data_IF_066324955280
#
_entry.id   IF_066324955280
#
_cell.length_a   1.000
_cell.length_b   1.000
_cell.length_c   1.000
_cell.angle_alpha   90.00
_cell.angle_beta   90.00
_cell.angle_gamma   90.00
#
_symmetry.space_group_name_H-M   'P 1'
#
loop_
_entity.id
_entity.type
_entity.pdbx_description
1 polymer ?
#
# COMPACT_ATOMS: atom_id res chain seq x y z
N UNK A 1 40.44 30.89 14.77
CA UNK A 1 39.79 30.15 13.39
C UNK A 1 39.50 28.18 13.82
N UNK A 2 40.21 27.61 14.60
CA UNK A 2 40.04 26.74 15.21
C UNK A 2 37.98 26.76 15.71
N UNK A 3 38.07 27.23 16.83
CA UNK A 3 36.79 27.64 17.47
C UNK A 3 36.00 27.90 15.87
N UNK A 4 35.60 28.45 15.61
CA UNK A 4 34.68 28.85 14.12
C UNK A 4 34.81 27.69 13.08
N UNK A 5 35.71 26.45 13.11
CA UNK A 5 35.95 25.22 12.35
C UNK A 5 35.41 23.94 12.97
N UNK A 6 35.13 24.16 15.08
CA UNK A 6 34.84 23.38 15.59
C UNK A 6 32.89 23.84 15.53
N UNK A 7 32.61 25.00 15.66
CA UNK A 7 31.33 25.10 15.56
C UNK A 7 30.68 25.01 13.69
N UNK A 8 31.57 25.11 12.95
CA UNK A 8 30.94 24.11 11.50
C UNK A 8 30.73 22.88 11.69
N UNK A 9 31.47 22.40 12.32
CA UNK A 9 31.61 20.98 12.32
C UNK A 9 30.35 20.42 12.82
N UNK A 10 30.16 21.35 14.15
CA UNK A 10 28.69 20.55 14.72
C UNK A 10 27.54 20.94 14.43
N UNK A 11 27.47 22.13 13.75
CA UNK A 11 26.49 22.75 12.76
C UNK A 11 26.24 21.73 11.59
N UNK A 12 27.02 21.26 11.15
CA UNK A 12 27.31 20.26 9.89
C UNK A 12 26.60 18.29 10.55
N UNK A 13 27.12 18.42 11.30
CA UNK A 13 26.69 17.29 12.42
C UNK A 13 25.61 16.98 12.27
N UNK A 14 24.72 18.29 12.87
CA UNK A 14 23.16 18.83 13.28
C UNK A 14 22.73 18.20 12.34
N UNK A 15 22.73 18.85 11.14
CA UNK A 15 22.19 19.16 9.93
C UNK A 15 21.73 18.03 9.17
N UNK A 16 22.71 16.91 9.68
CA UNK A 16 22.27 15.74 9.46
C UNK A 16 21.75 14.15 10.34
N UNK A 17 21.69 15.07 11.35
CA UNK A 17 20.45 14.23 12.40
C UNK A 17 19.11 14.16 11.71
N UNK A 18 18.82 13.35 11.80
CA UNK A 18 17.09 12.51 11.14
C UNK A 18 16.66 12.20 12.31
N UNK A 19 15.50 12.12 12.58
CA UNK A 19 14.42 11.79 13.52
C UNK A 19 13.57 10.69 12.68
N UNK A 20 13.39 9.82 13.04
CA UNK A 20 12.08 8.64 12.23
C UNK A 20 11.33 8.47 13.21
N UNK A 21 9.99 8.93 13.16
CA UNK A 21 9.21 8.09 14.48
C UNK A 21 8.74 6.70 14.16
N UNK A 22 8.43 6.06 15.16
CA UNK A 22 8.16 4.84 14.79
C UNK A 22 7.01 4.25 14.33
N UNK A 23 7.39 3.46 13.56
CA UNK A 23 5.93 2.59 12.45
C UNK A 23 6.36 3.46 11.02
N UNK A 24 7.39 4.21 10.78
CA UNK A 24 7.67 4.40 9.51
C UNK A 24 9.51 4.22 9.42
N UNK A 25 9.71 4.05 7.91
CA UNK A 25 11.27 4.28 7.16
C UNK A 25 10.58 5.72 6.54
N UNK A 26 12.11 5.68 6.42
CA UNK A 26 12.83 6.99 5.47
C UNK A 26 13.66 6.47 4.52
N UNK A 27 13.15 6.72 2.86
CA UNK A 27 14.66 6.12 2.39
C UNK A 27 15.53 7.85 1.99
N UNK A 28 16.84 7.14 1.80
CA UNK A 28 17.40 7.98 1.92
C UNK A 28 18.09 8.28 0.26
N UNK A 29 17.83 9.49 -0.32
CA UNK A 29 18.34 9.80 -1.90
C UNK A 29 19.81 10.63 -1.56
N UNK A 30 20.53 9.79 -2.77
CA UNK A 30 21.99 10.52 -3.07
C UNK A 30 22.45 11.34 -4.61
N UNK A 31 21.99 12.71 -4.84
CA UNK A 31 21.96 13.14 -5.87
C UNK A 31 20.49 12.40 -6.95
N UNK A 32 19.70 12.08 -6.37
CA UNK A 32 18.37 11.04 -6.43
C UNK A 32 18.32 10.09 -7.24
N UNK A 33 19.61 8.93 -6.43
CA UNK A 33 19.68 8.03 -6.42
C UNK A 33 19.19 7.33 -4.91
N UNK A 34 18.80 6.13 -4.71
CA UNK A 34 18.34 5.31 -3.26
C UNK A 34 19.63 5.38 -2.93
N UNK A 35 19.86 5.23 -1.57
CA UNK A 35 21.39 4.58 -0.96
C UNK A 35 21.06 3.86 -0.04
N UNK A 36 20.18 4.24 1.30
CA UNK A 36 19.45 3.53 2.25
C UNK A 36 18.24 3.62 3.00
N UNK A 37 17.79 3.17 3.95
CA UNK A 37 16.57 3.51 4.26
C UNK A 37 16.96 3.37 5.98
N UNK A 38 15.95 4.63 6.60
CA UNK A 38 16.09 5.05 7.92
C UNK A 38 14.79 4.05 8.59
N UNK A 39 15.84 3.53 9.97
CA UNK A 39 14.30 2.67 10.64
C UNK A 39 14.32 3.72 11.73
N UNK A 40 13.13 3.71 12.49
CA UNK A 40 13.26 4.28 13.75
C UNK A 40 13.83 4.47 14.63
N UNK A 41 14.14 5.85 15.08
CA UNK A 41 14.97 6.52 15.86
C UNK A 41 15.99 7.33 15.33
N UNK A 42 17.09 7.80 15.99
CA UNK A 42 17.97 8.97 15.66
C UNK A 42 18.71 8.12 14.45
N UNK A 43 18.82 8.96 13.65
CA UNK A 43 19.92 8.53 12.07
C UNK A 43 20.68 9.76 11.59
N UNK A 44 21.44 9.42 11.22
CA UNK A 44 22.44 10.35 10.50
C UNK A 44 22.60 10.05 8.62
N UNK A 45 22.51 11.22 8.46
CA UNK A 45 22.86 11.30 6.82
C UNK A 45 23.93 12.53 6.76
N UNK A 46 23.95 12.49 5.46
CA UNK A 46 25.30 13.39 5.08
C UNK A 46 24.68 14.37 4.32
N UNK A 47 24.54 15.96 5.00
CA UNK A 47 23.51 17.19 4.60
C UNK A 47 24.18 17.89 3.64
N UNK A 48 23.21 18.78 2.80
CA UNK A 48 23.70 18.72 1.22
C UNK A 48 23.42 17.81 0.37
N UNK A 49 23.81 16.61 0.48
CA UNK A 49 24.32 15.47 -0.15
C UNK A 49 22.97 14.63 -0.20
N UNK A 50 22.76 13.87 0.84
CA UNK A 50 21.65 12.55 1.33
C UNK A 50 20.32 13.83 1.34
N UNK A 51 19.24 13.32 0.89
CA UNK A 51 18.00 13.78 1.22
C UNK A 51 16.90 12.47 1.36
N UNK A 52 15.59 12.91 2.41
CA UNK A 52 14.75 12.18 2.53
C UNK A 52 14.05 12.09 1.12
N UNK A 53 13.62 10.57 0.57
CA UNK A 53 13.19 10.48 -0.84
C UNK A 53 11.85 10.69 -0.30
N UNK A 54 11.80 9.11 0.12
CA UNK A 54 9.98 9.14 0.57
C UNK A 54 9.65 8.56 2.05
N UNK A 55 8.90 9.02 2.60
CA UNK A 55 8.59 8.77 4.27
C UNK A 55 7.50 7.53 4.19
N UNK A 56 7.76 6.30 4.34
CA UNK A 56 6.84 4.96 4.43
C UNK A 56 6.22 4.81 5.83
N UNK A 57 4.84 4.85 5.33
CA UNK A 57 4.19 4.05 6.93
C UNK A 57 4.23 2.70 6.85
N UNK A 58 5.01 2.04 7.59
CA UNK A 58 5.13 0.44 7.84
C UNK A 58 4.41 0.02 8.56
N UNK A 59 3.31 0.65 8.98
CA UNK A 59 1.96 0.09 9.91
C UNK A 59 1.28 -0.19 8.96
N UNK A 60 0.54 -1.28 9.43
CA UNK A 60 -1.36 -1.84 8.77
C UNK A 60 -2.01 -0.59 8.58
N UNK A 61 -2.33 -0.28 6.95
CA UNK A 61 -2.91 0.40 6.48
C UNK A 61 -4.08 0.13 5.75
N UNK A 62 -5.68 0.90 6.06
CA UNK A 62 -6.89 0.61 5.81
C UNK A 62 -6.67 1.72 4.35
N UNK A 63 -8.20 0.24 3.24
CA UNK A 63 -8.11 1.59 2.15
C UNK A 63 -9.52 1.10 1.76
N UNK A 64 -10.17 2.24 1.94
CA UNK A 64 -11.80 1.64 1.30
C UNK A 64 -11.93 1.10 -0.54
N UNK A 65 -12.56 -0.18 -0.93
CA UNK A 65 -12.64 0.02 -2.34
C UNK A 65 -13.96 0.56 -2.56
N UNK A 66 -14.16 1.66 -3.45
CA UNK A 66 -15.02 2.08 -3.94
C UNK A 66 -16.23 1.32 -4.07
N UNK A 67 -17.72 1.28 -4.28
CA UNK A 67 -18.70 0.78 -4.81
C UNK A 67 -18.23 0.47 -6.59
N UNK A 68 -18.09 -1.11 -6.90
CA UNK A 68 -18.21 -0.86 -8.27
C UNK A 68 -19.71 -2.03 -8.76
N UNK A 69 -19.66 -2.17 -9.91
CA UNK A 69 -20.88 -2.73 -10.56
C UNK A 69 -20.01 -4.16 -11.14
N UNK A 70 -20.35 -4.98 -10.94
CA UNK A 70 -19.84 -6.56 -11.58
C UNK A 70 -20.64 -7.05 -12.12
N UNK A 71 -20.17 -7.85 -13.11
CA UNK A 71 -21.40 -8.60 -13.84
C UNK A 71 -20.78 -9.81 -13.61
N UNK A 72 -21.66 -10.84 -13.39
CA UNK A 72 -21.33 -12.63 -12.44
C UNK A 72 -21.52 -13.31 -13.98
N UNK A 73 -21.18 -14.54 -13.13
CA UNK A 73 -21.00 -15.59 -14.33
C UNK A 73 -22.41 -16.07 -15.06
N UNK A 74 -23.58 -15.34 -14.21
CA UNK A 74 -24.79 -15.97 -15.08
C UNK A 74 -25.31 -14.65 -14.84
N UNK A 75 -24.75 -13.82 -15.61
CA UNK A 75 -24.79 -12.27 -16.38
C UNK A 75 -25.61 -11.49 -15.54
N UNK A 76 -25.64 -11.78 -13.94
CA UNK A 76 -26.25 -10.33 -13.43
C UNK A 76 -25.84 -9.03 -13.11
N UNK A 77 -25.79 -8.27 -12.98
CA UNK A 77 -24.99 -7.02 -12.22
C UNK A 77 -25.64 -6.80 -11.00
N UNK A 78 -23.91 -6.71 -10.37
CA UNK A 78 -24.01 -6.60 -8.44
C UNK A 78 -23.47 -5.59 -8.32
N UNK A 79 -23.65 -4.57 -7.21
CA UNK A 79 -23.17 -3.53 -6.74
C UNK A 79 -22.13 -4.15 -6.02
N UNK A 80 -20.78 -4.13 -5.92
CA UNK A 80 -19.92 -4.45 -4.91
C UNK A 80 -18.59 -3.12 -4.12
N UNK A 81 -18.73 -3.22 -2.42
CA UNK A 81 -17.67 -2.61 -2.17
C UNK A 81 -17.00 -2.98 -1.14
N UNK A 82 -15.89 -2.49 -0.71
CA UNK A 82 -14.83 -3.94 -0.03
C UNK A 82 -14.19 -2.43 1.08
N UNK A 83 -13.10 -3.29 1.65
CA UNK A 83 -11.88 -2.43 2.23
C UNK A 83 -10.80 -3.69 2.32
N UNK A 84 -9.46 -3.00 1.86
CA UNK A 84 -8.20 -4.08 1.85
C UNK A 84 -7.30 -3.57 3.21
N UNK A 85 -6.96 -4.33 3.54
CA UNK A 85 -5.90 -3.98 4.70
C UNK A 85 -4.32 -4.63 4.36
N UNK A 86 -3.37 -3.88 4.06
CA UNK A 86 -2.28 -3.93 3.58
C UNK A 86 -1.08 -3.42 4.50
N UNK A 87 0.25 -3.82 4.51
CA UNK A 87 1.33 -3.45 5.15
C UNK A 87 2.61 -3.07 4.28
N UNK A 88 3.45 -2.06 4.08
CA UNK A 88 4.42 -2.04 3.47
C UNK A 88 5.05 -2.94 4.46
N UNK A 89 6.31 -3.88 3.92
CA UNK A 89 7.46 -4.42 4.50
C UNK A 89 8.69 -3.90 3.90
N UNK A 90 8.91 -3.73 2.88
CA UNK A 90 10.42 -3.19 2.37
C UNK A 90 9.72 -1.51 1.29
N UNK A 91 10.45 -0.68 2.44
CA UNK A 91 10.27 0.55 2.01
C UNK A 91 10.77 0.92 0.57
N UNK A 92 11.84 0.82 0.38
CA UNK A 92 12.54 1.09 -1.20
C UNK A 92 11.66 0.32 -2.43
N UNK A 93 11.02 -0.46 -1.93
CA UNK A 93 10.43 -1.55 -3.07
C UNK A 93 8.97 -1.07 -3.25
N UNK A 94 8.39 -0.34 -2.48
CA UNK A 94 7.18 0.73 -2.51
C UNK A 94 7.34 1.69 -2.62
N UNK A 95 8.05 2.62 -2.55
CA UNK A 95 8.73 3.67 -2.72
C UNK A 95 8.98 3.71 -4.68
N UNK A 96 10.05 2.82 -4.73
CA UNK A 96 10.38 3.14 -5.97
C UNK A 96 10.11 1.65 -7.34
N UNK A 97 9.25 1.09 -7.19
CA UNK A 97 8.83 0.12 -7.41
C UNK A 97 7.53 0.46 -8.65
N UNK A 98 6.92 1.31 -7.36
CA UNK A 98 5.63 1.78 -8.27
C UNK A 98 5.22 3.02 -8.58
N UNK A 99 4.69 3.90 -8.94
CA UNK A 99 4.88 5.24 -9.59
C UNK A 99 4.01 5.84 -8.20
N UNK A 100 2.91 5.48 -8.21
CA UNK A 100 1.79 5.73 -6.93
C UNK A 100 1.07 4.52 -6.65
N UNK A 101 1.42 4.16 -5.13
CA UNK A 101 1.38 2.96 -4.54
C UNK A 101 -0.30 2.78 -3.95
N UNK A 102 -0.74 3.90 -3.79
CA UNK A 102 -2.24 3.60 -3.39
C UNK A 102 -3.17 3.49 -4.57
N UNK A 103 -3.04 3.87 -5.32
CA UNK A 103 -3.88 3.95 -6.42
C UNK A 103 -3.12 2.59 -7.53
N UNK A 104 -2.03 2.35 -6.95
CA UNK A 104 -1.66 0.48 -7.53
C UNK A 104 -3.26 -0.15 -7.07
N UNK A 105 -2.44 0.13 -5.49
CA UNK A 105 -3.38 -0.93 -4.99
C UNK A 105 -4.65 -1.01 -4.63
N UNK A 106 -4.99 -0.19 -5.01
CA UNK A 106 -6.81 0.11 -5.20
C UNK A 106 -7.23 -0.52 -6.33
N UNK A 107 -6.69 -0.14 -7.86
CA UNK A 107 -7.01 -0.46 -9.16
C UNK A 107 -6.59 -2.10 -9.48
N UNK A 108 -5.61 -2.73 -8.93
CA UNK A 108 -5.17 -3.82 -8.52
C UNK A 108 -6.44 -4.75 -7.57
N UNK A 109 -6.88 -4.26 -6.46
CA UNK A 109 -8.13 -4.85 -5.44
C UNK A 109 -9.16 -4.86 -6.77
N UNK A 110 -9.19 -3.38 -7.25
CA UNK A 110 -10.87 -3.29 -7.48
C UNK A 110 -11.24 -3.84 -9.01
N UNK A 111 -9.63 -4.40 -10.01
CA UNK A 111 -10.18 -5.53 -10.87
C UNK A 111 -9.96 -6.61 -10.38
N UNK A 112 -9.12 -7.14 -9.70
CA UNK A 112 -9.07 -8.43 -9.10
C UNK A 112 -10.69 -8.93 -8.41
N UNK A 113 -11.30 -7.63 -7.92
CA UNK A 113 -12.81 -7.74 -7.76
C UNK A 113 -13.43 -8.23 -8.77
N UNK A 114 -13.07 -7.92 -9.70
CA UNK A 114 -14.19 -7.82 -11.09
C UNK A 114 -14.16 -9.62 -11.47
N UNK A 115 -12.75 -9.25 -11.73
CA UNK A 115 -12.09 -11.51 -11.87
C UNK A 115 -12.59 -12.00 -11.26
N UNK A 116 -12.57 -11.92 -9.81
CA UNK A 116 -12.95 -13.37 -8.88
C UNK A 116 -14.69 -13.31 -8.98
N UNK A 117 -15.01 -12.57 -8.86
CA UNK A 117 -16.86 -12.41 -8.74
C UNK A 117 -17.71 -12.90 -9.98
N UNK A 118 -16.71 -11.98 -11.01
CA UNK A 118 -17.27 -12.02 -12.49
C UNK A 118 -16.79 -13.62 -12.99
N UNK A 119 -16.70 -14.88 -12.19
CA UNK A 119 -16.21 -15.88 -12.53
C UNK A 119 -17.36 -16.71 -11.63
N UNK A 120 -18.21 -16.12 -10.90
CA UNK A 120 -18.83 -16.81 -9.94
C UNK A 120 -20.59 -16.76 -10.03
N UNK A 121 -21.11 -17.32 -10.24
CA UNK A 121 -22.84 -17.14 -9.85
C UNK A 121 -23.13 -16.10 -8.70
N UNK A 122 -24.45 -15.78 -8.58
CA UNK A 122 -24.65 -14.40 -8.29
C UNK A 122 -25.32 -15.64 -6.48
N UNK A 123 -25.49 -16.76 -6.67
CA UNK A 123 -25.84 -17.56 -5.74
C UNK A 123 -24.34 -18.10 -5.07
N UNK A 124 -23.20 -18.17 -5.76
CA UNK A 124 -22.29 -18.48 -4.68
C UNK A 124 -21.76 -17.16 -4.06
N UNK A 125 -21.87 -15.75 -4.68
CA UNK A 125 -21.26 -14.55 -4.08
C UNK A 125 -22.57 -14.29 -2.92
N UNK A 126 -23.84 -14.78 -3.11
CA UNK A 126 -24.40 -14.23 -1.51
C UNK A 126 -23.97 -15.21 -0.66
N UNK A 127 -23.65 -16.54 -1.38
CA UNK A 127 -23.64 -17.39 0.07
C UNK A 127 -21.92 -17.93 0.74
N UNK A 128 -20.78 -17.60 -0.05
CA UNK A 128 -19.71 -17.85 0.38
C UNK A 128 -18.97 -16.61 0.67
N UNK A 129 -19.01 -15.68 0.74
CA UNK A 129 -18.47 -14.13 1.15
C UNK A 129 -17.03 -14.51 1.82
N UNK A 130 -17.03 -15.91 2.64
CA UNK A 130 -15.65 -16.01 3.14
C UNK A 130 -15.03 -16.50 2.48
N UNK A 131 -15.08 -17.55 1.18
CA UNK A 131 -14.34 -18.26 0.46
C UNK A 131 -14.01 -16.95 -0.71
N UNK A 132 -15.20 -15.97 -1.15
CA UNK A 132 -14.38 -14.94 -1.91
C UNK A 132 -13.25 -14.11 -1.10
N UNK A 133 -13.10 -13.63 0.11
CA UNK A 133 -12.26 -12.79 0.58
C UNK A 133 -11.04 -13.39 0.58
N UNK A 134 -10.70 -14.58 0.57
CA UNK A 134 -9.68 -15.59 0.92
C UNK A 134 -9.10 -15.91 -0.41
N UNK A 135 -10.18 -15.95 -1.60
CA UNK A 135 -9.44 -16.02 -2.69
C UNK A 135 -8.83 -14.47 -3.69
N UNK A 136 -9.49 -13.88 -2.48
CA UNK A 136 -9.21 -12.11 -3.20
C UNK A 136 -7.78 -12.03 -2.38
N UNK A 137 -7.50 -12.14 -1.32
CA UNK A 137 -6.48 -12.09 -0.72
C UNK A 137 -5.38 -12.63 -1.43
N UNK A 138 -5.54 -13.75 -1.19
CA UNK A 138 -4.36 -14.72 -2.17
C UNK A 138 -4.03 -13.94 -3.11
N UNK A 139 -4.65 -13.44 -4.51
CA UNK A 139 -4.35 -13.01 -5.62
C UNK A 139 -4.07 -11.66 -5.44
N UNK A 140 -4.15 -10.70 -4.77
CA UNK A 140 -3.86 -9.33 -4.74
C UNK A 140 -3.21 -9.59 -4.01
N UNK A 141 -2.52 -10.17 -2.79
CA UNK A 141 -1.14 -10.37 -2.33
C UNK A 141 -0.33 -10.95 -3.20
N UNK A 142 -0.67 -11.30 -3.80
CA UNK A 142 0.60 -12.52 -5.03
C UNK A 142 1.01 -11.16 -5.62
N UNK A 143 0.06 -10.33 -6.02
CA UNK A 143 -0.10 -9.21 -7.52
C UNK A 143 1.09 -8.35 -6.55
N UNK A 144 0.76 -8.09 -5.53
CA UNK A 144 1.41 -6.60 -4.60
C UNK A 144 2.63 -6.91 -4.05
N UNK A 145 3.16 -8.44 -4.05
CA UNK A 145 4.61 -8.91 -3.25
C UNK A 145 5.81 -8.13 -3.77
N UNK A 146 6.07 -8.02 -5.87
CA UNK A 146 6.66 -7.18 -6.18
C UNK A 146 7.18 -5.66 -5.29
N UNK A 147 6.13 -5.56 -4.85
CA UNK A 147 5.82 -3.77 -4.33
C UNK A 147 6.58 -3.64 -3.07
N UNK A 148 6.71 -4.54 -2.54
CA UNK A 148 7.00 -4.51 -0.82
C UNK A 148 6.39 -4.90 -0.22
N UNK A 149 5.01 -5.18 0.03
CA UNK A 149 3.74 -4.91 -0.01
C UNK A 149 2.86 -6.85 0.56
N UNK A 150 2.34 -6.59 1.58
CA UNK A 150 2.07 -7.93 2.50
C UNK A 150 0.35 -7.40 2.41
N UNK A 151 -0.57 -7.75 1.72
CA UNK A 151 -1.59 -7.88 1.59
C UNK A 151 -2.18 -8.36 3.09
N UNK A 152 -2.77 -8.16 4.26
CA UNK A 152 -3.85 -8.90 5.56
C UNK A 152 -4.21 -9.26 5.61
N UNK A 153 -5.02 -8.36 5.07
CA UNK A 153 -7.17 -9.00 4.58
C UNK A 153 -7.17 -7.80 3.46
N UNK A 154 -8.27 -8.56 2.67
CA UNK A 154 -9.43 -8.07 1.79
C UNK A 154 -10.67 -8.56 2.19
N UNK A 155 -11.78 -7.68 2.67
CA UNK A 155 -12.94 -8.00 2.80
C UNK A 155 -13.93 -7.61 1.79
N UNK A 156 -15.05 -8.10 1.19
CA UNK A 156 -16.30 -7.45 0.71
C UNK A 156 -17.35 -7.04 2.18
N UNK A 157 -17.90 -5.34 1.89
CA UNK A 157 -18.17 -5.23 2.93
C UNK A 157 -19.85 -5.22 2.51
N UNK A 158 -20.39 -4.97 1.15
CA UNK A 158 -21.65 -5.48 0.59
C UNK A 158 -21.65 -5.48 -0.85
N UNK A 159 -22.84 -6.69 -1.05
CA UNK A 159 -22.76 -7.18 -2.42
C UNK A 159 -24.02 -7.26 -2.72
N UNK A 160 -24.79 -5.89 -3.05
CA UNK A 160 -26.07 -5.54 -3.35
C UNK A 160 -26.66 -6.05 -4.91
N UNK A 161 -27.30 -7.24 -4.78
CA UNK A 161 -28.09 -7.86 -6.14
C UNK A 161 -28.73 -6.61 -6.66
N UNK A 162 -29.09 -6.59 -8.39
CA UNK A 162 -29.73 -5.59 -9.18
C UNK A 162 -31.03 -5.67 -8.48
N UNK A 163 -31.69 -4.53 -8.78
CA UNK A 163 -33.15 -4.04 -8.19
C UNK A 163 -33.94 -5.15 -8.94
N UNK A 164 -33.92 -5.39 -10.45
CA UNK A 164 -35.11 -6.05 -11.86
C UNK A 164 -34.93 -7.11 -10.74
N UNK A 165 -33.92 -7.75 -9.81
CA UNK A 165 -34.32 -9.21 -9.41
C UNK A 165 -35.15 -9.31 -8.38
N UNK A 166 -35.50 -8.41 -7.78
CA UNK A 166 -36.23 -7.72 -6.54
C UNK A 166 -38.12 -7.98 -6.99
N UNK A 167 -38.47 -7.64 -8.33
CA UNK A 167 -39.69 -7.60 -8.38
C UNK A 167 -39.76 -9.81 -8.86
#
# INVERSE_FOLDING_TARGET
VIPVLVVLVFLFLFAGIKTVPQGYNYTVERFGRYTKTLTPGLNLIVPFVGRIGAQMNMMEQVMDVPTQVVITKDNASVEVDGVAFFQVLNAPQAAYQVANLQNAILNLTMTNIRTVMGSMDLDELLSNRDAINTRLLTVVDDAASPWGIKMTRVEIKDINPPKDLIE
#
